data_IF_661726161243
#
_entry.id   IF_661726161243
#
_cell.length_a   1.000
_cell.length_b   1.000
_cell.length_c   1.000
_cell.angle_alpha   90.00
_cell.angle_beta   90.00
_cell.angle_gamma   90.00
#
_symmetry.space_group_name_H-M   'P 1'
#
loop_
_entity.id
_entity.type
_entity.pdbx_description
1 polymer ?
#
# COMPACT_ATOMS: atom_id res chain seq x y z
N UNK A 1 2.35 3.87 19.89
CA UNK A 1 3.56 4.02 18.71
C UNK A 1 3.16 2.84 17.44
N UNK A 2 3.32 3.00 16.47
CA UNK A 2 3.27 2.15 15.59
C UNK A 2 4.84 1.69 15.17
N UNK A 3 4.83 0.17 15.52
CA UNK A 3 6.25 -0.61 15.64
C UNK A 3 6.74 -0.56 14.07
N UNK A 4 7.82 0.12 13.68
CA UNK A 4 7.93 -0.05 12.24
C UNK A 4 8.46 -1.52 11.88
N UNK A 5 7.66 -2.38 11.13
CA UNK A 5 7.92 -3.21 10.82
C UNK A 5 9.54 -4.06 10.52
N UNK A 6 10.16 -2.47 10.53
CA UNK A 6 11.57 -3.51 10.70
C UNK A 6 12.62 -2.24 11.13
N UNK A 7 13.08 -2.42 12.37
CA UNK A 7 13.67 -1.80 13.70
C UNK A 7 15.45 -1.22 12.61
N UNK A 8 15.50 0.06 13.13
CA UNK A 8 17.36 0.17 12.83
C UNK A 8 17.65 -0.90 14.19
N UNK A 9 18.88 -1.89 13.05
CA UNK A 9 19.68 -2.57 14.04
C UNK A 9 18.73 -4.03 14.53
N UNK A 10 17.62 -3.95 13.26
CA UNK A 10 17.17 -5.18 13.14
C UNK A 10 18.19 -6.28 12.30
N UNK A 11 18.39 -7.31 12.58
CA UNK A 11 18.89 -8.29 11.19
C UNK A 11 18.19 -9.02 10.33
N UNK A 12 16.72 -8.72 10.26
CA UNK A 12 15.75 -9.33 9.38
C UNK A 12 15.56 -8.17 8.55
N UNK A 13 15.72 -6.95 8.87
CA UNK A 13 15.52 -5.65 8.21
C UNK A 13 16.18 -5.66 6.83
N UNK A 14 15.90 -5.76 5.78
CA UNK A 14 16.28 -5.76 4.07
C UNK A 14 17.16 -4.44 4.11
N UNK A 15 16.77 -3.23 5.07
CA UNK A 15 17.93 -1.75 4.63
C UNK A 15 18.15 -1.72 6.42
N UNK A 16 18.84 -2.62 6.72
CA UNK A 16 19.94 -2.48 8.11
C UNK A 16 21.60 -2.54 7.70
N UNK A 17 22.26 -1.71 7.75
CA UNK A 17 23.53 -1.69 7.76
C UNK A 17 24.18 -2.83 7.81
N UNK A 18 24.18 -3.19 8.88
CA UNK A 18 24.22 -4.63 9.78
C UNK A 18 24.42 -5.82 8.85
N UNK A 19 23.09 -5.75 8.35
CA UNK A 19 22.44 -6.87 7.25
C UNK A 19 23.53 -7.29 6.05
N UNK A 20 24.84 -6.59 5.99
CA UNK A 20 26.11 -6.81 5.04
C UNK A 20 26.99 -7.25 5.94
N UNK A 21 26.70 -7.64 6.99
CA UNK A 21 28.00 -8.41 8.12
C UNK A 21 27.79 -10.09 7.53
N UNK A 22 27.09 -10.82 7.07
CA UNK A 22 26.40 -12.35 7.19
C UNK A 22 27.61 -12.18 5.54
N UNK A 23 28.08 -11.48 4.67
CA UNK A 23 29.10 -11.76 4.08
C UNK A 23 28.80 -12.23 2.49
N UNK A 24 28.83 -12.89 1.35
CA UNK A 24 28.57 -14.14 0.48
C UNK A 24 27.76 -15.38 1.51
N UNK A 25 28.15 -15.85 2.19
CA UNK A 25 27.93 -16.92 3.00
C UNK A 25 26.30 -16.99 3.40
N UNK A 26 26.61 -15.80 3.85
CA UNK A 26 25.00 -15.14 4.43
C UNK A 26 23.85 -15.27 3.63
N UNK A 27 24.34 -14.93 2.39
CA UNK A 27 23.52 -15.26 1.29
C UNK A 27 22.98 -16.61 0.48
N UNK A 28 24.28 -17.23 0.25
CA UNK A 28 24.00 -18.64 0.19
C UNK A 28 23.16 -19.38 1.29
N UNK A 29 23.39 -18.83 2.83
CA UNK A 29 23.31 -19.84 3.74
C UNK A 29 21.32 -19.65 3.49
N UNK A 30 21.48 -18.86 3.05
CA UNK A 30 19.71 -17.92 3.11
C UNK A 30 19.10 -18.54 1.89
N UNK A 31 19.47 -18.96 0.78
CA UNK A 31 18.94 -19.41 -0.38
C UNK A 31 19.34 -21.04 -0.51
N UNK A 32 20.15 -21.72 0.65
CA UNK A 32 20.24 -23.22 1.01
C UNK A 32 18.60 -23.48 2.21
N UNK A 33 18.62 -22.23 2.90
CA UNK A 33 17.73 -22.31 3.74
C UNK A 33 16.26 -21.99 3.33
N UNK A 34 15.65 -21.75 2.20
CA UNK A 34 14.91 -21.28 1.63
C UNK A 34 14.02 -20.20 1.91
N UNK A 35 14.85 -19.48 2.32
CA UNK A 35 14.57 -17.40 2.48
C UNK A 35 15.21 -16.81 1.97
N UNK A 36 15.33 -17.77 0.77
CA UNK A 36 15.40 -16.44 -0.55
C UNK A 36 14.94 -16.13 -1.05
N UNK A 37 14.47 -14.67 -1.43
CA UNK A 37 13.65 -13.75 -2.13
C UNK A 37 13.32 -14.89 -3.40
N UNK A 38 13.82 -15.16 -4.13
CA UNK A 38 13.85 -16.28 -4.79
C UNK A 38 12.97 -17.32 -4.59
N UNK A 39 12.56 -18.23 -3.56
CA UNK A 39 11.81 -18.83 -3.16
C UNK A 39 10.42 -18.63 -2.83
N UNK A 40 10.45 -17.34 -2.68
CA UNK A 40 8.57 -16.63 -2.89
C UNK A 40 8.12 -17.30 -4.00
N UNK A 41 6.90 -17.86 -3.42
CA UNK A 41 5.67 -18.83 -4.66
C UNK A 41 5.51 -17.56 -5.27
N UNK A 42 5.11 -16.65 -5.26
CA UNK A 42 4.80 -15.11 -6.39
C UNK A 42 6.05 -15.41 -7.13
N UNK A 43 7.28 -15.08 -7.00
CA UNK A 43 8.24 -15.24 -7.99
C UNK A 43 8.24 -16.37 -8.28
N UNK A 44 8.41 -17.77 -7.94
CA UNK A 44 8.37 -18.90 -8.45
C UNK A 44 7.36 -18.94 -9.57
N UNK A 45 6.12 -18.48 -9.09
CA UNK A 45 5.20 -18.35 -10.49
C UNK A 45 5.68 -17.84 -11.70
N UNK A 46 6.04 -16.04 -10.97
CA UNK A 46 6.34 -15.25 -12.58
C UNK A 46 7.23 -15.48 -13.28
N UNK A 47 8.32 -17.21 -12.76
CA UNK A 47 9.62 -17.45 -13.65
C UNK A 47 9.24 -18.28 -14.27
N UNK A 48 8.56 -19.16 -13.78
CA UNK A 48 7.61 -20.34 -14.29
C UNK A 48 6.71 -19.83 -15.88
N UNK A 49 6.42 -18.35 -15.78
CA UNK A 49 5.60 -17.93 -17.00
C UNK A 49 6.82 -17.52 -17.87
N UNK A 50 6.93 -18.02 -19.52
CA UNK A 50 7.67 -17.36 -20.45
C UNK A 50 7.51 -16.12 -20.44
N UNK A 51 6.80 -15.57 -20.58
CA UNK A 51 6.55 -14.40 -21.05
C UNK A 51 6.69 -13.26 -20.08
N UNK A 52 6.93 -13.86 -18.84
CA UNK A 52 6.04 -13.02 -17.61
C UNK A 52 8.01 -12.88 -17.01
N UNK A 53 9.13 -14.39 -17.58
CA UNK A 53 10.31 -14.47 -16.88
C UNK A 53 11.01 -13.42 -17.86
N UNK A 54 10.54 -13.81 -19.32
CA UNK A 54 11.43 -12.50 -20.24
C UNK A 54 11.38 -11.09 -19.78
N UNK A 55 10.44 -10.82 -19.51
CA UNK A 55 9.90 -9.63 -19.14
C UNK A 55 10.77 -9.00 -17.83
N UNK A 56 10.86 -9.39 -16.87
CA UNK A 56 11.54 -9.82 -15.45
C UNK A 56 13.19 -9.58 -16.13
N UNK A 57 13.56 -10.74 -16.58
CA UNK A 57 14.67 -10.29 -16.97
C UNK A 57 15.38 -9.48 -17.38
N UNK A 58 14.56 -9.06 -18.46
CA UNK A 58 14.57 -7.40 -19.37
C UNK A 58 14.63 -6.42 -18.57
N UNK A 59 13.93 -6.43 -17.64
CA UNK A 59 13.85 -5.17 -16.78
C UNK A 59 15.19 -5.08 -16.12
N UNK A 60 15.49 -6.41 -15.33
CA UNK A 60 16.49 -6.29 -14.45
C UNK A 60 18.10 -6.30 -15.33
N UNK A 61 18.10 -6.53 -16.21
CA UNK A 61 18.93 -6.18 -16.99
C UNK A 61 18.93 -4.70 -17.79
N UNK A 62 18.08 -3.89 -16.99
CA UNK A 62 18.22 -2.92 -17.60
C UNK A 62 18.53 -2.14 -16.37
N UNK A 63 17.39 -2.51 -15.41
CA UNK A 63 18.20 -1.82 -13.96
C UNK A 63 19.71 -2.32 -13.95
N UNK A 64 20.40 -3.06 -13.81
CA UNK A 64 21.86 -3.21 -13.98
C UNK A 64 22.87 -2.25 -15.36
N UNK A 65 22.56 -2.15 -16.12
CA UNK A 65 22.77 -1.28 -17.12
C UNK A 65 22.71 0.37 -16.38
N UNK A 66 21.60 0.30 -15.39
CA UNK A 66 21.36 2.06 -15.40
C UNK A 66 22.44 2.02 -14.28
N UNK A 67 22.53 1.04 -13.13
CA UNK A 67 23.60 1.25 -12.42
C UNK A 67 24.80 0.84 -12.61
N UNK A 68 25.15 0.33 -13.71
CA UNK A 68 26.53 0.93 -14.28
C UNK A 68 26.84 1.67 -15.15
N UNK A 69 25.82 2.27 -15.54
CA UNK A 69 26.30 4.06 -16.48
C UNK A 69 25.72 5.24 -15.17
N UNK A 70 25.07 4.61 -13.82
CA UNK A 70 25.38 5.84 -12.98
C UNK A 70 27.06 5.54 -12.28
N UNK A 71 27.05 4.31 -11.79
CA UNK A 71 28.42 4.40 -11.44
C UNK A 71 29.72 4.70 -12.63
N UNK A 72 29.37 4.57 -13.55
CA UNK A 72 30.57 5.48 -14.21
C UNK A 72 30.72 6.59 -14.03
N UNK A 73 29.57 7.43 -14.00
CA UNK A 73 29.12 9.18 -14.05
C UNK A 73 29.33 9.14 -12.44
N UNK A 74 29.15 8.83 -11.77
CA UNK A 74 29.82 9.33 -10.58
C UNK A 74 31.30 8.77 -9.58
N UNK A 75 31.64 7.81 -10.21
CA UNK A 75 32.78 7.14 -9.84
C UNK A 75 32.74 6.33 -8.63
N UNK A 76 31.14 6.00 -8.22
CA UNK A 76 31.28 5.34 -6.54
C UNK A 76 31.47 3.71 -7.10
N UNK A 77 31.85 3.45 -6.10
CA UNK A 77 32.01 2.10 -6.18
C UNK A 77 30.61 1.08 -5.49
N UNK A 78 30.19 0.46 -6.06
CA UNK A 78 29.16 -0.84 -5.78
C UNK A 78 28.35 -0.55 -4.26
N UNK A 79 29.55 -0.86 -3.38
CA UNK A 79 29.09 -0.40 -1.91
C UNK A 79 29.04 0.84 -1.74
N UNK A 80 29.58 1.99 -1.89
CA UNK A 80 29.15 3.44 -2.02
C UNK A 80 27.62 3.77 -2.46
N UNK A 81 27.63 3.15 -3.66
CA UNK A 81 26.15 2.82 -4.43
C UNK A 81 24.90 2.64 -3.27
N UNK A 82 25.05 1.49 -3.07
CA UNK A 82 24.02 0.74 -2.15
C UNK A 82 23.84 1.27 -0.58
N UNK A 83 25.17 1.84 -0.01
CA UNK A 83 25.16 3.15 1.27
C UNK A 83 24.42 4.15 1.01
N UNK A 84 24.15 4.92 -0.10
CA UNK A 84 23.76 5.73 -0.38
C UNK A 84 22.25 5.71 -0.88
N UNK A 85 21.91 4.74 -1.19
CA UNK A 85 20.68 4.11 -1.97
C UNK A 85 19.66 3.84 -0.72
N UNK A 86 20.78 3.55 0.48
CA UNK A 86 20.04 3.12 1.87
C UNK A 86 19.71 4.04 2.27
N UNK A 87 20.88 5.26 2.68
CA UNK A 87 20.62 5.97 3.13
C UNK A 87 19.19 6.81 2.65
N UNK A 88 19.18 6.75 1.13
CA UNK A 88 17.54 8.13 0.27
C UNK A 88 16.60 7.55 0.74
N UNK A 89 16.63 5.60 0.95
CA UNK A 89 15.50 5.21 1.67
C UNK A 89 15.08 5.23 3.41
N UNK A 90 16.11 5.11 4.08
CA UNK A 90 15.97 5.71 5.10
C UNK A 90 15.26 6.95 5.36
N UNK A 91 15.70 7.89 4.62
CA UNK A 91 15.21 9.42 4.67
C UNK A 91 14.10 9.54 4.22
N UNK A 92 13.50 8.60 3.10
CA UNK A 92 12.50 8.89 2.57
C UNK A 92 11.68 7.77 3.54
N UNK A 93 12.01 7.41 4.67
CA UNK A 93 10.85 6.66 5.37
C UNK A 93 10.97 7.69 6.41
N UNK A 94 11.76 7.92 6.92
CA UNK A 94 11.81 9.31 7.92
C UNK A 94 10.51 10.24 7.78
N UNK A 95 10.83 10.80 6.27
CA UNK A 95 9.77 11.88 5.85
C UNK A 95 8.60 11.42 6.00
N UNK A 96 8.27 9.99 5.46
CA UNK A 96 6.98 9.44 5.42
C UNK A 96 6.39 9.56 7.01
N UNK A 97 7.17 9.23 7.61
CA UNK A 97 6.45 9.07 9.12
C UNK A 97 6.63 10.30 9.80
N UNK A 98 7.25 11.55 9.47
CA UNK A 98 6.55 12.66 9.89
C UNK A 98 5.51 13.48 9.41
N UNK A 99 5.27 13.07 7.56
CA UNK A 99 4.13 13.73 7.27
C UNK A 99 2.74 12.55 7.65
N UNK A 100 3.26 11.75 8.37
CA UNK A 100 1.79 10.66 8.60
C UNK A 100 1.08 11.57 9.76
N UNK A 101 1.94 11.90 10.68
CA UNK A 101 1.62 13.11 11.74
C UNK A 101 0.12 13.98 11.12
N UNK A 102 0.61 14.63 10.38
CA UNK A 102 0.01 15.43 9.51
C UNK A 102 -1.37 15.29 8.82
N UNK A 103 -0.84 14.16 7.74
CA UNK A 103 -2.01 13.14 7.65
C UNK A 103 -3.23 12.95 8.92
N UNK A 104 -2.62 11.96 9.97
CA UNK A 104 -3.97 12.22 10.95
C UNK A 104 -4.31 13.06 11.40
N UNK A 105 -3.38 14.25 11.60
CA UNK A 105 -4.19 15.36 12.32
C UNK A 105 -5.39 16.35 11.16
N UNK A 106 -4.74 15.87 9.48
CA UNK A 106 -6.20 16.43 8.84
C UNK A 106 -7.19 15.52 8.98
N UNK A 107 -6.77 14.29 9.07
CA UNK A 107 -8.35 13.25 9.22
C UNK A 107 -8.97 13.65 10.50
N UNK A 108 -8.98 13.72 11.50
CA UNK A 108 -9.22 14.08 12.68
C UNK A 108 -10.19 15.30 13.15
N UNK A 109 -9.63 16.25 11.87
CA UNK A 109 -10.01 17.60 12.07
C UNK A 109 -11.30 17.65 10.81
N UNK A 110 -11.48 16.35 9.74
CA UNK A 110 -12.38 16.37 8.84
C UNK A 110 -12.07 16.77 7.75
N UNK A 111 -10.73 17.27 7.15
CA UNK A 111 -9.97 17.48 6.15
C UNK A 111 -9.63 16.16 5.22
N UNK A 112 -10.55 15.89 5.10
CA UNK A 112 -10.43 14.31 4.27
C UNK A 112 -9.46 14.29 2.81
N UNK A 113 -9.89 16.02 2.34
CA UNK A 113 -8.53 15.96 1.11
C UNK A 113 -7.20 16.21 1.37
N UNK A 114 -6.99 16.79 2.45
CA UNK A 114 -5.43 16.75 2.81
C UNK A 114 -4.96 15.70 3.20
N UNK A 115 -5.70 14.72 4.20
CA UNK A 115 -5.41 13.64 4.84
C UNK A 115 -5.07 12.83 3.55
N UNK A 116 -6.33 12.77 2.28
CA UNK A 116 -6.05 11.96 1.07
C UNK A 116 -4.59 11.64 0.54
N UNK A 117 -3.86 13.57 0.47
CA UNK A 117 -2.75 13.74 -0.45
C UNK A 117 -1.69 13.53 0.33
N UNK A 118 -1.51 13.92 2.18
CA UNK A 118 -1.02 13.65 2.94
C UNK A 118 -0.15 11.96 3.04
N UNK A 119 -1.32 11.34 2.70
CA UNK A 119 -1.49 9.50 2.51
C UNK A 119 -0.92 9.27 1.43
N UNK A 120 -1.32 9.70 0.73
CA UNK A 120 -0.67 9.80 -0.57
C UNK A 120 0.36 10.08 -1.11
N UNK A 121 1.15 11.14 -0.40
CA UNK A 121 2.69 11.41 -0.61
C UNK A 121 3.12 10.42 0.36
N UNK A 122 3.02 10.04 1.35
CA UNK A 122 3.63 9.03 2.59
C UNK A 122 3.60 7.81 1.69
N UNK A 123 2.56 7.18 0.54
CA UNK A 123 2.78 6.02 0.04
C UNK A 123 3.69 5.89 -0.70
N UNK A 124 3.59 7.22 -1.82
CA UNK A 124 4.81 7.58 -2.57
C UNK A 124 6.60 7.11 -1.49
N UNK A 125 6.67 7.95 -1.04
CA UNK A 125 7.74 7.82 -0.25
C UNK A 125 8.30 6.38 0.40
N UNK A 126 7.35 5.60 0.76
CA UNK A 126 7.42 4.42 1.62
C UNK A 126 6.18 3.60 0.73
N UNK A 127 6.41 2.85 -0.26
CA UNK A 127 5.51 2.18 -1.07
C UNK A 127 5.12 0.76 -0.07
N UNK A 128 6.21 -0.03 0.39
CA UNK A 128 6.68 -0.36 1.49
C UNK A 128 5.90 -0.99 2.72
N UNK A 129 5.40 -0.04 3.17
CA UNK A 129 4.63 0.12 4.32
C UNK A 129 3.31 0.03 4.06
N UNK A 130 2.59 -0.79 4.50
CA UNK A 130 0.97 -0.80 4.16
C UNK A 130 0.04 0.71 4.73
N UNK A 131 0.46 0.88 5.99
CA UNK A 131 -0.21 1.60 6.61
C UNK A 131 -0.42 2.87 6.00
N UNK A 132 0.55 3.41 5.25
CA UNK A 132 -0.35 4.45 4.61
C UNK A 132 -1.16 4.54 3.48
N UNK A 133 -0.86 3.30 2.40
CA UNK A 133 -2.32 2.65 1.68
C UNK A 133 -3.45 2.51 2.69
N UNK A 134 -3.23 2.04 3.16
CA UNK A 134 -4.82 1.62 4.87
C UNK A 134 -5.12 3.08 4.82
N UNK A 135 -4.31 3.77 5.21
CA UNK A 135 -5.05 5.07 5.86
C UNK A 135 -5.90 5.97 4.48
N UNK A 136 -4.95 5.77 3.07
CA UNK A 136 -5.00 6.52 1.99
C UNK A 136 -6.75 6.35 2.03
N UNK A 137 -7.15 4.65 2.05
CA UNK A 137 -8.25 3.88 1.58
C UNK A 137 -9.27 4.75 2.53
N UNK A 138 -9.33 4.86 3.79
CA UNK A 138 -9.87 5.54 5.00
C UNK A 138 -10.02 7.03 4.65
N UNK A 139 -8.92 7.94 3.96
CA UNK A 139 -9.87 8.81 3.47
C UNK A 139 -10.91 9.24 2.43
N UNK A 140 -10.51 8.34 1.30
CA UNK A 140 -10.97 8.28 0.16
C UNK A 140 -12.49 7.68 0.52
N UNK A 141 -12.91 6.62 1.19
CA UNK A 141 -14.17 6.03 1.88
C UNK A 141 -14.84 7.82 2.16
N UNK A 142 -13.93 8.39 3.41
CA UNK A 142 -14.72 9.53 3.78
C UNK A 142 -14.72 10.97 2.62
N UNK A 143 -14.09 10.75 0.95
CA UNK A 143 -14.66 11.52 0.30
C UNK A 143 -15.51 11.20 -0.83
N UNK A 144 -16.10 9.61 -0.18
CA UNK A 144 -16.90 8.98 -1.67
C UNK A 144 -16.67 8.75 -2.48
N UNK A 145 -14.96 8.20 -2.70
CA UNK A 145 -13.80 7.82 -3.85
C UNK A 145 -13.88 6.15 -3.73
N UNK A 146 -14.75 5.95 -3.36
CA UNK A 146 -15.03 4.30 -3.05
C UNK A 146 -14.36 3.57 -4.01
N UNK A 147 -13.70 3.34 -5.32
CA UNK A 147 -13.73 3.09 -6.28
C UNK A 147 -11.70 3.22 -5.77
N UNK A 148 -11.10 3.99 -5.34
CA UNK A 148 -9.85 4.43 -4.98
C UNK A 148 -9.74 3.67 -3.68
N UNK A 149 -10.65 3.77 -2.61
CA UNK A 149 -10.82 3.11 -1.38
C UNK A 149 -10.78 1.38 -1.83
N UNK A 150 -11.55 0.93 -2.27
CA UNK A 150 -10.91 -0.22 -2.53
C UNK A 150 -10.20 -0.92 -3.12
N UNK A 151 -9.48 -0.25 -4.33
CA UNK A 151 -8.36 -0.69 -5.14
C UNK A 151 -7.34 -0.44 -3.62
N UNK A 152 -7.38 0.65 -2.90
CA UNK A 152 -6.19 0.70 -1.90
C UNK A 152 -6.08 -0.15 -0.94
N UNK A 153 -7.45 -0.69 -0.22
CA UNK A 153 -7.22 -1.63 0.70
C UNK A 153 -7.08 -2.95 0.02
N UNK A 154 -7.50 -3.53 -1.02
CA UNK A 154 -7.54 -4.55 -1.86
C UNK A 154 -5.85 -4.91 -1.79
N UNK A 155 -4.86 -3.60 -2.28
CA UNK A 155 -3.64 -3.95 -2.56
C UNK A 155 -2.86 -4.43 -0.71
N UNK A 156 -3.60 -3.70 0.33
CA UNK A 156 -3.24 -4.49 1.41
C UNK A 156 -3.97 -5.63 2.13
N UNK A 157 -4.65 -6.10 1.38
CA UNK A 157 -5.06 -7.78 1.69
C UNK A 157 -4.09 -8.65 2.41
N UNK A 158 -2.66 -8.63 1.48
CA UNK A 158 -1.80 -9.10 0.88
C UNK A 158 -0.91 -9.67 2.57
N UNK A 159 -1.19 -8.63 3.49
CA UNK A 159 -1.41 -8.72 4.80
C UNK A 159 -1.80 -8.88 5.96
N UNK A 160 -3.11 -9.39 5.65
CA UNK A 160 -3.76 -10.65 6.07
C UNK A 160 -4.55 -9.51 7.60
N UNK A 161 -4.95 -8.09 7.15
CA UNK A 161 -5.48 -7.18 8.08
C UNK A 161 -7.04 -7.20 8.35
N UNK A 162 -7.58 -7.35 9.34
CA UNK A 162 -9.12 -7.13 9.47
C UNK A 162 -9.67 -5.60 8.63
N UNK A 163 -8.76 -4.51 9.13
CA UNK A 163 -9.50 -3.30 8.66
C UNK A 163 -9.22 -3.01 7.17
N UNK A 164 -7.92 -4.20 6.45
CA UNK A 164 -8.24 -4.07 4.97
C UNK A 164 -9.32 -4.55 4.46
N UNK A 165 -9.58 -5.75 4.91
CA UNK A 165 -11.46 -6.01 4.95
C UNK A 165 -12.29 -5.32 4.56
N UNK A 166 -12.28 -4.59 6.16
CA UNK A 166 -13.22 -3.94 6.79
C UNK A 166 -13.86 -2.67 5.42
N UNK A 167 -12.17 -1.80 5.52
CA UNK A 167 -11.97 -0.70 4.35
C UNK A 167 -13.00 -1.08 2.81
N UNK A 168 -12.22 -2.52 2.51
CA UNK A 168 -12.73 -3.18 1.28
C UNK A 168 -14.27 -3.57 1.12
N UNK A 169 -14.82 -3.31 1.89
CA UNK A 169 -16.40 -4.24 2.56
C UNK A 169 -17.42 -3.22 2.15
N UNK A 170 -16.67 -1.62 3.05
CA UNK A 170 -17.48 -0.23 3.14
C UNK A 170 -17.24 0.07 1.72
N UNK A 171 -16.17 -0.04 0.91
CA UNK A 171 -16.17 0.47 -0.20
C UNK A 171 -17.07 -0.28 -0.94
N UNK A 172 -16.80 -1.62 -1.41
CA UNK A 172 -17.62 -2.48 -2.18
C UNK A 172 -19.45 -2.08 -1.67
N UNK A 173 -19.66 -2.00 -0.63
CA UNK A 173 -21.06 -1.65 -0.25
C UNK A 173 -21.56 -0.51 -0.65
N UNK A 174 -20.65 0.65 -0.93
CA UNK A 174 -21.05 1.50 -1.27
C UNK A 174 -21.41 1.74 -3.23
N UNK A 175 -20.39 0.65 -3.54
CA UNK A 175 -20.30 0.42 -5.00
C UNK A 175 -21.13 -0.32 -5.47
N UNK A 176 -22.05 -1.02 -4.53
CA UNK A 176 -23.28 -1.46 -4.81
C UNK A 176 -22.88 -3.27 -4.85
N UNK A 177 -21.63 -3.77 -4.69
CA UNK A 177 -21.20 -4.60 -4.71
C UNK A 177 -21.01 -5.75 -3.06
N UNK A 178 -22.42 -5.81 -2.91
CA UNK A 178 -22.87 -6.63 -1.81
C UNK A 178 -21.97 -8.20 -1.45
N UNK A 179 -22.07 -8.87 -2.54
CA UNK A 179 -21.68 -10.08 -2.63
C UNK A 179 -20.31 -9.57 -1.87
N UNK A 180 -19.72 -9.10 -2.67
CA UNK A 180 -17.91 -9.11 -2.07
C UNK A 180 -17.35 -8.17 -0.84
N UNK A 181 -18.89 -7.43 -0.58
CA UNK A 181 -18.90 -6.68 0.81
C UNK A 181 -18.95 -7.97 2.12
N UNK A 182 -19.64 -8.94 1.37
CA UNK A 182 -20.48 -9.40 2.79
C UNK A 182 -19.34 -10.41 2.89
N UNK A 183 -18.42 -11.24 1.54
CA UNK A 183 -17.00 -12.10 2.02
C UNK A 183 -16.16 -11.21 2.41
N UNK A 184 -15.38 -9.86 2.53
CA UNK A 184 -15.01 -8.90 2.75
C UNK A 184 -14.81 -9.03 4.81
N UNK A 185 -16.38 -8.57 4.90
CA UNK A 185 -16.37 -8.70 6.43
C UNK A 185 -16.79 -9.92 7.11
N UNK A 186 -16.81 -11.50 6.26
CA UNK A 186 -16.75 -12.18 6.94
C UNK A 186 -15.05 -12.79 7.43
N UNK A 187 -14.18 -12.49 6.27
CA UNK A 187 -12.95 -12.45 6.90
C UNK A 187 -12.32 -11.78 7.84
N UNK A 188 -13.08 -10.25 7.79
CA UNK A 188 -12.87 -9.38 9.41
C UNK A 188 -13.09 -9.73 10.02
N UNK A 189 -14.18 -10.11 9.90
CA UNK A 189 -15.09 -10.84 11.60
C UNK A 189 -14.12 -11.98 11.87
N UNK A 190 -13.38 -12.79 11.07
CA UNK A 190 -12.63 -13.87 11.56
C UNK A 190 -11.34 -13.86 12.07
N UNK A 191 -10.80 -12.45 11.62
CA UNK A 191 -9.52 -11.93 12.23
C UNK A 191 -9.86 -10.84 13.35
N UNK A 192 -11.13 -10.50 13.63
CA UNK A 192 -11.34 -9.52 14.65
C UNK A 192 -13.15 -9.93 15.12
N UNK A 193 -13.09 -11.21 16.03
CA UNK A 193 -14.24 -11.38 15.91
C UNK A 193 -15.14 -10.72 17.28
N UNK A 194 -15.89 -10.27 17.72
CA UNK A 194 -16.93 -9.58 18.42
C UNK A 194 -16.73 -7.91 18.08
N UNK A 195 -16.09 -7.50 17.23
CA UNK A 195 -15.72 -6.25 16.88
C UNK A 195 -17.29 -5.83 16.49
N UNK A 196 -17.73 -4.83 17.46
CA UNK A 196 -19.08 -4.09 16.88
C UNK A 196 -19.47 -3.44 15.88
N UNK A 197 -18.26 -2.79 14.90
CA UNK A 197 -18.65 -1.90 13.67
C UNK A 197 -18.42 -3.12 12.80
N UNK A 198 -18.02 -4.22 13.02
CA UNK A 198 -17.81 -5.64 11.82
C UNK A 198 -19.08 -5.66 11.59
N UNK A 199 -19.77 -5.88 13.23
CA UNK A 199 -21.30 -6.73 13.24
C UNK A 199 -22.10 -5.80 12.37
N UNK A 200 -22.51 -4.42 12.90
CA UNK A 200 -22.80 -3.20 12.40
C UNK A 200 -22.91 -3.18 10.92
N UNK A 201 -21.86 -3.53 9.91
CA UNK A 201 -21.45 -3.30 8.89
C UNK A 201 -21.98 -4.55 8.32
N UNK A 202 -21.63 -5.65 8.77
CA UNK A 202 -22.87 -7.25 8.51
C UNK A 202 -23.73 -6.79 8.28
N UNK A 203 -24.47 -6.82 9.06
CA UNK A 203 -26.06 -6.19 9.60
C UNK A 203 -26.82 -5.16 8.44
N UNK A 204 -26.18 -4.18 8.20
CA UNK A 204 -26.60 -2.92 6.94
C UNK A 204 -26.43 -3.30 6.26
N UNK A 205 -25.10 -4.22 5.48
CA UNK A 205 -24.78 -4.83 3.91
C UNK A 205 -26.05 -6.15 4.11
N UNK A 206 -26.54 -6.97 5.12
CA UNK A 206 -28.32 -8.03 5.12
C UNK A 206 -28.97 -6.93 4.30
N UNK A 207 -29.23 -5.71 5.24
CA UNK A 207 -30.31 -5.00 5.00
C UNK A 207 -30.11 -4.61 3.58
N UNK A 208 -29.29 -4.05 3.05
CA UNK A 208 -29.25 -3.76 1.72
C UNK A 208 -29.61 -4.69 0.69
N UNK A 209 -29.19 -6.38 1.16
CA UNK A 209 -28.82 -7.59 0.14
C UNK A 209 -30.98 -7.65 0.22
N UNK A 210 -31.55 -7.39 1.15
CA UNK A 210 -32.91 -7.45 0.42
C UNK A 210 -33.76 -6.67 0.01
N UNK A 211 -33.17 -5.40 0.19
CA UNK A 211 -33.59 -4.83 -1.05
C UNK A 211 -33.81 -5.16 -2.30
N UNK A 212 -35.11 -4.32 -3.12
CA UNK A 212 -34.71 -4.67 -5.09
C UNK A 212 -33.41 -4.16 -5.45
N UNK A 213 -33.55 -4.30 -6.59
CA UNK A 213 -32.67 -3.90 -7.43
C UNK A 213 -33.01 -2.14 -8.09
N UNK A 214 -34.04 -2.17 -7.80
CA UNK A 214 -34.40 -0.59 -8.28
C UNK A 214 -34.36 0.22 -7.01
N UNK A 215 -34.66 -0.55 -5.72
CA UNK A 215 -33.92 0.31 -4.47
C UNK A 215 -32.53 0.81 -4.11
N UNK A 216 -31.79 -0.57 -4.17
CA UNK A 216 -30.36 -0.42 -4.21
C UNK A 216 -29.25 0.54 -5.27
N UNK A 217 -30.20 0.51 -6.83
CA UNK A 217 -29.54 1.24 -7.50
C UNK A 217 -29.75 2.87 -7.27
N UNK A 218 -30.64 2.56 -6.68
CA UNK A 218 -31.24 4.08 -6.11
C UNK A 218 -30.55 4.41 -4.95
N UNK A 219 -30.25 3.61 -3.81
CA UNK A 219 -29.19 3.70 -2.91
C UNK A 219 -28.13 4.13 -3.10
N UNK A 220 -27.34 3.29 -3.95
CA UNK A 220 -26.21 3.63 -4.29
C UNK A 220 -25.72 4.55 -5.33
N UNK A 221 -26.56 5.30 -6.12
CA UNK A 221 -26.61 6.37 -6.74
C UNK A 221 -26.62 7.51 -5.54
N UNK A 222 -27.60 7.39 -4.76
CA UNK A 222 -27.15 8.61 -3.84
C UNK A 222 -26.01 8.73 -3.05
N UNK A 223 -25.55 7.92 -2.93
CA UNK A 223 -24.09 8.09 -2.10
C UNK A 223 -23.14 9.03 -2.89
N UNK A 224 -23.24 9.64 -4.09
CA UNK A 224 -22.81 10.44 -4.57
C UNK A 224 -21.26 9.82 -4.94
N UNK A 225 -20.89 8.70 -5.18
CA UNK A 225 -19.86 8.38 -5.63
C UNK A 225 -18.54 9.45 -6.90
N UNK A 226 -17.16 9.56 -6.34
CA UNK A 226 -16.79 10.57 -7.06
C UNK A 226 -15.44 9.99 -7.38
N UNK A 227 -14.63 10.63 -8.14
CA UNK A 227 -13.26 10.36 -8.41
C UNK A 227 -12.21 11.20 -7.60
N UNK A 228 -10.85 11.11 -7.46
CA UNK A 228 -10.01 12.07 -6.71
C UNK A 228 -10.08 12.86 -7.58
N UNK A 229 -9.89 12.67 -9.17
CA UNK A 229 -9.18 13.75 -10.37
C UNK A 229 -11.11 14.53 -10.29
N UNK A 230 -11.64 14.65 -9.63
CA UNK A 230 -13.05 15.62 -9.76
C UNK A 230 -12.88 16.41 -8.48
N UNK A 231 -11.95 15.74 -7.00
CA UNK A 231 -11.67 16.34 -6.39
C UNK A 231 -10.93 17.29 -6.44
N UNK A 232 -9.83 17.20 -7.10
CA UNK A 232 -8.85 18.09 -7.64
C UNK A 232 -8.04 18.74 -8.54
N UNK A 233 -9.42 18.61 -9.25
CA UNK A 233 -9.76 19.21 -10.64
C UNK A 233 -8.97 18.33 -11.62
N UNK A 234 -8.08 17.97 -11.70
CA UNK A 234 -7.27 16.80 -12.24
C UNK A 234 -6.29 15.98 -11.85
N UNK A 235 -6.12 15.18 -12.37
CA UNK A 235 -4.68 13.97 -11.95
C UNK A 235 -3.54 14.57 -11.98
N UNK A 236 -3.24 15.19 -12.78
CA UNK A 236 -2.05 15.98 -13.36
C UNK A 236 -2.20 16.83 -11.56
N UNK A 237 -2.92 17.43 -11.70
CA UNK A 237 -2.59 19.09 -10.22
C UNK A 237 -2.88 18.30 -8.72
N UNK A 238 -3.87 17.04 -8.30
CA UNK A 238 -3.37 15.90 -7.62
C UNK A 238 -1.95 15.40 -7.46
N UNK A 239 -1.33 15.04 -8.35
CA UNK A 239 0.26 14.92 -8.56
C UNK A 239 0.92 15.46 -8.18
N UNK A 240 1.05 17.07 -8.76
CA UNK A 240 1.51 18.17 -8.35
C UNK A 240 1.98 18.52 -6.92
N UNK A 241 0.46 18.03 -6.45
CA UNK A 241 0.25 18.23 -5.04
C UNK A 241 1.05 17.78 -3.91
N UNK A 242 1.11 16.29 -4.47
CA UNK A 242 1.66 15.14 -3.82
C UNK A 242 2.56 14.85 -3.56
N UNK A 243 3.56 15.56 -5.07
CA UNK A 243 5.02 15.85 -5.40
C UNK A 243 5.52 17.17 -4.37
N UNK A 244 4.48 17.88 -4.40
CA UNK A 244 5.21 19.04 -3.18
C UNK A 244 5.34 18.66 -2.31
N UNK A 245 4.42 18.00 -1.50
CA UNK A 245 4.59 17.24 -0.32
C UNK A 245 5.94 16.24 -0.13
N UNK A 246 6.76 15.38 -0.87
CA UNK A 246 7.79 14.70 -1.02
C UNK A 246 8.44 15.71 -1.09
N UNK A 247 8.87 16.82 -1.50
CA UNK A 247 10.17 17.70 -1.67
C UNK A 247 10.43 18.36 -0.41
N UNK A 248 9.43 18.30 0.74
CA UNK A 248 9.79 19.51 1.56
C UNK A 248 10.09 18.73 2.83
#
# INVERSE_FOLDING_TARGET
MAELRFKPDDPLNPCDPASLSLGEQGVFDRIKAGQSPLSNPAIQAMLSHPAQRENLVSALVQTMKQDAEERARTGESVMDQIKREKAEWAAADARAAALKAQGNAAFSQGDFKQAFLVYSACAMLSPHEPVYTLNRSAAALKLGCFEQAEQDAGLVLRFGTAKAYFRRAQARKFLGNLGGADEDLVEARKLQPGDKCIEEEMNEVRRLKGLSEAELRSWVTAQGATRPRNIYGSTKAMEARIEELTKG
#
